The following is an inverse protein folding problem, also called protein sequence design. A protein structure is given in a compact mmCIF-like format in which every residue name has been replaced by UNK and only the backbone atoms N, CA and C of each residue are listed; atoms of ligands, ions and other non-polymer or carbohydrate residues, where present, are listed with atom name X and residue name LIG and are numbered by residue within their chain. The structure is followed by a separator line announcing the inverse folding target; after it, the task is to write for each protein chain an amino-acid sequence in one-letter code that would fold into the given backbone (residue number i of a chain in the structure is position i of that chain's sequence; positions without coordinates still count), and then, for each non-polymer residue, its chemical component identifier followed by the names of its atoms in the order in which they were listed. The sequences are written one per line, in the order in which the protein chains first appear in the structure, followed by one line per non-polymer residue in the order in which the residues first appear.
data_IF_761549211500
#
_entry.id   IF_761549211500
#
_cell.length_a   1.000
_cell.length_b   1.000
_cell.length_c   1.000
_cell.angle_alpha   90.00
_cell.angle_beta   90.00
_cell.angle_gamma   90.00
#
_symmetry.space_group_name_H-M   'P 1'
#
loop_
_entity.id
_entity.type
_entity.pdbx_description
1 polymer ?
#
# COMPACT_ATOMS: atom_id res chain seq x y z
N UNK A 1 2.88 -41.34 -17.01
CA UNK A 1 1.79 -41.44 -15.81
C UNK A 1 2.08 -40.38 -15.57
N UNK A 2 0.95 -39.60 -15.93
CA UNK A 2 0.59 -38.21 -15.76
C UNK A 2 -0.29 -37.77 -14.20
N UNK A 3 0.08 -37.00 -13.44
CA UNK A 3 -0.89 -37.24 -12.33
C UNK A 3 -1.48 -36.01 -12.60
N UNK A 4 -2.55 -36.14 -12.42
CA UNK A 4 -4.02 -35.30 -12.86
C UNK A 4 -4.16 -33.84 -12.12
N UNK A 5 -4.08 -32.36 -12.77
CA UNK A 5 -4.18 -30.91 -11.82
C UNK A 5 -5.51 -31.61 -11.67
N UNK A 6 -5.90 -31.46 -9.71
CA UNK A 6 -6.56 -30.77 -9.26
C UNK A 6 -7.29 -29.69 -9.25
N UNK A 7 -8.28 -29.54 -10.25
CA UNK A 7 -8.94 -28.12 -10.39
C UNK A 7 -9.99 -28.28 -9.17
N UNK A 8 -10.01 -27.60 -8.07
CA UNK A 8 -11.19 -27.64 -7.07
C UNK A 8 -11.78 -26.01 -7.90
N UNK A 9 -13.37 -26.80 -8.07
CA UNK A 9 -14.23 -25.67 -8.28
C UNK A 9 -15.03 -25.29 -7.45
N UNK A 10 -15.09 -24.24 -6.82
CA UNK A 10 -15.98 -23.47 -5.86
C UNK A 10 -17.17 -22.95 -6.73
N UNK A 11 -18.06 -23.93 -6.27
CA UNK A 11 -19.54 -23.54 -6.80
C UNK A 11 -20.06 -22.39 -5.51
N UNK A 12 -19.81 -21.21 -6.16
CA UNK A 12 -20.75 -20.11 -5.61
C UNK A 12 -22.52 -20.25 -5.38
N UNK A 13 -22.60 -19.37 -4.42
CA UNK A 13 -24.30 -19.57 -4.16
C UNK A 13 -24.45 -17.71 -3.88
N UNK A 14 -25.40 -17.81 -4.87
CA UNK A 14 -26.05 -16.50 -5.08
C UNK A 14 -26.79 -16.25 -3.98
N UNK A 15 -26.64 -14.99 -2.95
CA UNK A 15 -28.09 -14.65 -2.27
C UNK A 15 -28.33 -13.27 -2.43
N UNK A 16 -29.39 -13.36 -3.62
CA UNK A 16 -30.40 -12.01 -3.86
C UNK A 16 -31.12 -11.84 -2.47
N UNK A 17 -30.76 -10.41 -1.48
CA UNK A 17 -32.12 -9.74 -0.79
C UNK A 17 -32.03 -8.35 -1.42
N UNK A 18 -33.41 -8.76 -1.58
CA UNK A 18 -34.36 -7.59 -2.05
C UNK A 18 -35.37 -7.71 -1.16
N UNK A 19 -35.15 -6.27 -0.10
CA UNK A 19 -35.98 -5.78 0.74
C UNK A 19 -35.77 -4.11 0.78
N UNK A 20 -36.57 -3.04 0.15
CA UNK A 20 -37.57 -3.05 1.00
C UNK A 20 -37.63 -1.88 1.62
N UNK A 21 -37.85 -0.48 1.29
CA UNK A 21 -37.81 0.76 1.72
C UNK A 21 -39.18 1.15 3.20
N UNK A 22 -38.34 2.18 4.28
CA UNK A 22 -39.07 2.98 4.25
C UNK A 22 -38.60 4.35 4.59
N UNK A 23 -39.01 5.42 4.01
CA UNK A 23 -39.29 7.04 4.16
C UNK A 23 -38.50 7.52 5.73
N UNK A 24 -38.37 8.73 5.70
CA UNK A 24 -38.36 10.63 6.08
C UNK A 24 -37.58 10.14 7.73
N UNK A 25 -36.59 11.16 7.86
CA UNK A 25 -36.48 12.19 8.43
C UNK A 25 -35.70 12.99 7.91
N UNK A 26 -35.91 14.19 7.34
CA UNK A 26 -35.21 15.36 7.44
C UNK A 26 -36.04 16.32 8.64
N UNK A 27 -35.05 16.50 9.33
CA UNK A 27 -35.29 17.65 10.39
C UNK A 27 -33.96 18.16 11.29
N UNK A 28 -33.36 19.47 10.47
CA UNK A 28 -33.57 20.43 11.15
C UNK A 28 -32.90 20.64 12.88
N UNK A 29 -31.68 20.66 13.43
CA UNK A 29 -31.00 22.13 13.44
C UNK A 29 -31.61 22.65 14.24
N UNK A 30 -31.04 22.75 15.53
CA UNK A 30 -31.19 23.20 16.70
C UNK A 30 -30.11 24.19 16.55
N UNK A 31 -30.23 25.80 16.74
CA UNK A 31 -29.72 26.91 16.67
C UNK A 31 -28.89 27.26 17.84
N UNK A 32 -27.76 27.74 17.68
CA UNK A 32 -27.27 29.13 19.11
C UNK A 32 -27.84 29.10 20.42
N UNK A 33 -26.39 29.22 21.05
CA UNK A 33 -26.52 29.78 22.01
C UNK A 33 -25.04 29.89 22.74
N UNK A 34 -24.46 31.55 21.86
CA UNK A 34 -23.04 31.98 22.05
C UNK A 34 -22.55 32.52 23.12
N UNK A 35 -21.89 33.86 23.34
CA UNK A 35 -20.94 34.60 24.38
C UNK A 35 -19.84 33.86 24.95
N UNK A 36 -18.93 34.67 24.79
CA UNK A 36 -18.04 35.70 24.49
C UNK A 36 -16.60 36.24 24.61
N UNK A 37 -16.08 36.63 23.44
CA UNK A 37 -15.87 38.48 24.01
C UNK A 37 -13.99 38.52 24.39
N UNK A 38 -13.51 39.36 24.44
CA UNK A 38 -12.43 39.49 24.94
C UNK A 38 -10.93 39.17 24.81
N UNK A 39 -9.74 39.93 24.64
CA UNK A 39 -8.99 41.16 24.24
C UNK A 39 -7.90 40.89 23.63
N UNK A 40 -7.75 41.65 22.24
CA UNK A 40 -7.18 42.99 22.17
C UNK A 40 -5.28 42.54 22.32
N UNK A 41 -4.57 43.65 21.52
CA UNK A 41 -3.26 44.06 21.83
C UNK A 41 -2.07 43.36 20.70
N UNK A 42 -1.72 43.57 19.45
CA UNK A 42 -0.62 44.43 19.33
C UNK A 42 1.07 43.99 19.52
N UNK A 43 1.31 43.37 18.04
CA UNK A 43 2.59 43.98 17.70
C UNK A 43 3.96 44.06 17.84
N UNK A 44 4.83 43.62 17.14
CA UNK A 44 6.28 43.94 16.96
C UNK A 44 7.47 43.44 17.85
N UNK A 45 7.94 42.30 17.30
CA UNK A 45 9.13 42.38 17.67
C UNK A 45 10.23 42.27 16.67
N UNK A 46 10.76 42.88 15.60
CA UNK A 46 12.17 42.32 14.65
C UNK A 46 13.21 41.82 14.98
N UNK A 47 13.52 40.77 15.08
CA UNK A 47 15.44 40.46 15.47
C UNK A 47 16.14 40.19 14.00
N UNK A 48 16.36 41.29 13.35
CA UNK A 48 17.78 40.80 12.06
C UNK A 48 19.25 40.89 12.57
N UNK A 49 19.69 40.11 11.65
CA UNK A 49 21.06 40.24 11.89
C UNK A 49 21.24 39.67 10.38
N UNK A 50 21.42 40.64 9.61
CA UNK A 50 22.22 41.43 8.58
C UNK A 50 23.93 40.49 8.49
N UNK A 51 23.74 40.25 7.16
CA UNK A 51 25.16 40.68 6.15
C UNK A 51 26.49 39.76 6.57
N UNK A 52 26.81 39.01 5.31
CA UNK A 52 28.05 39.12 4.51
C UNK A 52 28.37 37.90 3.20
N UNK A 53 28.41 38.84 1.77
CA UNK A 53 29.53 38.61 0.96
C UNK A 53 28.93 37.13 0.89
N UNK A 54 29.17 36.85 -0.83
CA UNK A 54 29.63 37.64 -2.00
C UNK A 54 29.98 37.37 -3.58
N UNK A 55 29.39 38.17 -4.38
CA UNK A 55 29.84 37.93 -5.65
C UNK A 55 30.39 37.34 -6.60
N UNK A 56 30.17 36.47 -7.09
CA UNK A 56 30.89 36.55 -8.86
C UNK A 56 29.94 35.40 -9.92
N UNK A 57 30.02 35.67 -10.94
CA UNK A 57 29.94 36.43 -12.23
C UNK A 57 29.21 35.89 -13.19
N UNK A 58 28.69 36.36 -13.48
CA UNK A 58 28.25 36.21 -16.00
C UNK A 58 29.37 36.58 -16.70
N UNK A 59 29.26 35.03 -17.40
CA UNK A 59 29.98 35.32 -18.49
C UNK A 59 29.67 34.40 -19.63
N UNK A 60 28.49 34.00 -20.28
CA UNK A 60 28.42 34.68 -22.07
C UNK A 60 29.65 33.54 -22.87
N UNK A 61 28.56 32.71 -23.55
CA UNK A 61 28.89 33.26 -25.16
C UNK A 61 28.24 31.49 -26.15
N UNK A 62 27.70 32.22 -27.22
CA UNK A 62 27.04 31.04 -28.04
C UNK A 62 27.92 30.09 -28.62
N UNK A 63 26.77 29.21 -28.89
CA UNK A 63 27.52 28.26 -30.21
C UNK A 63 26.13 27.71 -30.69
N UNK A 64 26.16 28.97 -31.98
CA UNK A 64 25.50 28.61 -33.14
C UNK A 64 25.86 27.36 -33.73
N UNK A 65 25.43 26.42 -34.59
CA UNK A 65 26.15 25.88 -35.36
C UNK A 65 24.99 24.85 -35.99
N UNK A 66 24.19 25.43 -37.10
CA UNK A 66 23.21 24.92 -38.27
C UNK A 66 23.83 23.85 -39.34
N UNK A 67 23.72 22.72 -39.08
CA UNK A 67 23.93 21.31 -39.98
C UNK A 67 22.74 20.79 -40.52
N UNK A 68 21.87 21.41 -41.37
CA UNK A 68 20.86 20.69 -42.03
C UNK A 68 21.71 19.48 -43.51
N UNK A 69 21.35 18.50 -43.29
CA UNK A 69 21.92 17.44 -44.68
C UNK A 69 20.91 16.56 -44.88
N UNK A 70 20.38 16.63 -45.73
CA UNK A 70 19.32 15.99 -46.48
C UNK A 70 19.83 14.75 -47.15
N UNK A 71 19.96 13.99 -47.27
CA UNK A 71 20.18 12.77 -48.17
C UNK A 71 19.40 11.35 -48.37
N UNK A 72 18.09 11.57 -49.05
CA UNK A 72 17.48 10.41 -49.09
C UNK A 72 18.29 9.49 -50.30
N UNK A 73 18.42 7.77 -49.83
CA UNK A 73 18.80 7.24 -50.88
C UNK A 73 17.76 5.88 -50.60
N UNK A 74 17.42 4.83 -50.80
CA UNK A 74 16.94 3.73 -50.81
C UNK A 74 16.97 2.52 -51.17
N UNK A 75 17.52 1.99 -50.67
CA UNK A 75 18.50 0.19 -50.90
C UNK A 75 17.55 -0.63 -50.18
N UNK A 76 16.49 -1.64 -50.85
CA UNK A 76 16.05 -2.78 -50.25
C UNK A 76 17.19 -3.75 -49.81
N UNK A 77 17.18 -4.04 -48.93
CA UNK A 77 17.75 -5.18 -47.90
C UNK A 77 16.62 -6.13 -47.63
N UNK A 78 16.30 -7.09 -48.09
CA UNK A 78 15.87 -8.39 -47.77
C UNK A 78 16.50 -9.25 -47.37
N UNK A 79 16.01 -10.27 -46.42
CA UNK A 79 16.71 -11.32 -45.82
C UNK A 79 18.31 -11.26 -44.88
N UNK A 80 17.84 -10.62 -43.52
CA UNK A 80 18.38 -11.43 -42.64
C UNK A 80 18.11 -11.72 -41.17
N UNK A 81 17.49 -13.07 -41.03
CA UNK A 81 17.39 -13.54 -39.59
C UNK A 81 18.36 -12.83 -38.52
N UNK A 82 17.53 -11.51 -37.73
CA UNK A 82 17.89 -11.31 -36.60
C UNK A 82 16.99 -11.51 -35.53
N UNK A 83 16.28 -12.83 -35.56
CA UNK A 83 15.49 -13.30 -33.93
C UNK A 83 16.81 -12.84 -32.94
N UNK A 84 16.64 -11.14 -32.89
CA UNK A 84 16.43 -10.44 -31.26
C UNK A 84 15.22 -11.31 -31.29
N UNK A 85 15.37 -12.51 -30.28
CA UNK A 85 14.62 -12.91 -29.25
C UNK A 85 15.37 -11.89 -28.52
N UNK A 86 14.43 -10.85 -27.97
CA UNK A 86 15.18 -9.94 -26.73
C UNK A 86 14.10 -11.04 -25.51
N UNK A 87 15.19 -11.87 -25.63
CA UNK A 87 15.20 -12.54 -24.49
C UNK A 87 15.59 -11.88 -23.42
N UNK A 88 14.87 -10.64 -23.01
CA UNK A 88 14.67 -9.89 -21.71
C UNK A 88 14.59 -10.82 -20.26
N UNK A 89 16.39 -11.03 -20.08
CA UNK A 89 16.47 -11.87 -19.13
C UNK A 89 15.25 -10.95 -17.90
N UNK A 90 14.13 -11.29 -17.94
CA UNK A 90 13.58 -11.59 -17.19
C UNK A 90 14.79 -11.79 -15.59
N UNK A 91 15.17 -11.16 -15.24
CA UNK A 91 15.91 -11.18 -14.03
C UNK A 91 14.43 -11.72 -12.84
N UNK A 92 14.73 -13.30 -12.66
CA UNK A 92 14.00 -13.60 -11.70
C UNK A 92 15.20 -13.04 -10.35
N UNK A 93 14.68 -11.87 -10.11
CA UNK A 93 15.00 -11.39 -8.30
C UNK A 93 14.16 -11.87 -7.99
N UNK A 94 14.78 -13.14 -7.60
CA UNK A 94 13.81 -14.18 -7.21
C UNK A 94 13.44 -13.46 -5.49
N UNK A 95 12.40 -12.38 -5.70
CA UNK A 95 11.70 -12.07 -4.78
C UNK A 95 10.96 -12.85 -3.71
N UNK A 96 10.66 -12.82 -2.38
CA UNK A 96 10.03 -13.30 -1.72
C UNK A 96 8.57 -13.39 -2.26
N UNK A 97 8.57 -14.92 -2.16
CA UNK A 97 7.13 -15.58 -2.57
C UNK A 97 6.24 -15.21 -1.90
N UNK A 98 4.39 -15.42 -1.95
CA UNK A 98 3.26 -15.55 -1.23
C UNK A 98 4.01 -16.73 0.09
N UNK A 99 4.51 -17.70 -0.39
CA UNK A 99 4.45 -18.92 0.47
C UNK A 99 5.37 -18.47 1.63
N UNK A 100 5.98 -17.72 0.78
CA UNK A 100 7.86 -17.44 1.88
C UNK A 100 7.24 -16.18 3.16
N UNK A 101 6.05 -15.90 2.45
CA UNK A 101 5.02 -14.93 3.31
C UNK A 101 4.93 -14.83 4.00
N UNK A 102 3.69 -15.93 3.79
CA UNK A 102 3.16 -16.78 4.85
C UNK A 102 4.27 -17.36 6.10
N UNK A 103 4.99 -18.12 5.54
CA UNK A 103 5.81 -18.52 6.41
C UNK A 103 6.43 -18.01 7.37
N UNK A 104 6.80 -16.72 6.73
CA UNK A 104 7.17 -15.38 7.99
C UNK A 104 6.48 -14.63 8.89
N UNK A 105 4.89 -14.96 8.50
CA UNK A 105 3.51 -14.64 9.29
C UNK A 105 3.93 -15.60 10.44
N UNK A 106 3.66 -16.86 9.83
CA UNK A 106 3.09 -18.21 10.91
C UNK A 106 4.62 -18.11 11.84
N UNK A 107 5.82 -17.47 11.33
CA UNK A 107 7.06 -17.41 12.56
C UNK A 107 7.04 -16.73 13.73
N UNK A 108 5.74 -15.25 13.55
CA UNK A 108 6.09 -14.09 14.29
C UNK A 108 4.48 -13.73 14.86
N UNK A 109 3.82 -14.61 14.31
CA UNK A 109 2.44 -14.83 14.82
C UNK A 109 1.98 -15.95 15.89
N UNK A 110 1.50 -15.67 17.00
CA UNK A 110 1.87 -16.76 17.82
C UNK A 110 0.51 -17.40 17.58
N UNK A 111 -0.85 -17.42 17.12
CA UNK A 111 -1.70 -18.13 16.26
C UNK A 111 -1.26 -19.11 14.77
N UNK A 112 -2.47 -19.39 14.49
CA UNK A 112 -2.36 -20.06 13.56
C UNK A 112 -2.64 -19.57 11.39
N UNK A 113 -2.24 -19.38 11.17
CA UNK A 113 -2.32 -19.07 9.20
C UNK A 113 -3.57 -19.83 8.90
N UNK A 114 -4.80 -19.48 8.73
CA UNK A 114 -5.99 -20.26 8.43
C UNK A 114 -5.40 -20.20 6.91
N UNK A 115 -5.87 -19.05 6.01
CA UNK A 115 -5.74 -18.69 4.84
C UNK A 115 -5.05 -17.79 4.57
N UNK A 116 -4.48 -17.89 3.13
CA UNK A 116 -4.15 -16.42 2.50
C UNK A 116 -4.56 -16.58 0.83
N UNK A 117 -5.27 -15.40 0.66
CA UNK A 117 -5.39 -15.35 -1.14
C UNK A 117 -5.51 -14.21 -1.32
N UNK A 118 -4.33 -14.71 -2.64
CA UNK A 118 -3.72 -13.08 -3.11
C UNK A 118 -3.95 -12.87 -4.70
N UNK A 119 -4.43 -11.37 -5.03
CA UNK A 119 -5.19 -11.19 -6.20
C UNK A 119 -3.93 -10.01 -6.71
N UNK A 120 -3.26 -9.86 -7.74
CA UNK A 120 -2.99 -8.38 -8.22
C UNK A 120 -3.09 -7.34 -7.51
N UNK A 121 -4.12 -7.01 -6.99
CA UNK A 121 -4.52 -6.00 -6.69
C UNK A 121 -5.21 -6.13 -5.23
N UNK A 122 -5.13 -6.93 -4.55
CA UNK A 122 -5.83 -7.42 -3.19
C UNK A 122 -5.59 -8.68 -2.93
N UNK A 123 -4.65 -8.76 -1.16
CA UNK A 123 -4.09 -9.76 -0.57
C UNK A 123 -5.29 -10.03 0.33
N UNK A 124 -5.79 -11.38 1.37
CA UNK A 124 -6.49 -11.38 1.77
C UNK A 124 -6.01 -12.33 3.08
N UNK A 125 -5.76 -12.10 3.80
CA UNK A 125 -5.26 -13.18 5.24
C UNK A 125 -6.49 -13.07 6.81
N UNK A 126 -6.09 -14.88 6.64
CA UNK A 126 -7.24 -15.70 7.61
C UNK A 126 -5.85 -15.98 8.51
N UNK A 127 -6.10 -15.51 10.07
CA UNK A 127 -5.76 -15.72 11.17
C UNK A 127 -6.25 -16.24 11.95
N UNK A 128 -6.37 -17.15 12.97
CA UNK A 128 -7.04 -17.96 13.86
C UNK A 128 -6.04 -17.39 15.21
N UNK A 129 -6.70 -17.23 16.02
CA UNK A 129 -6.32 -16.79 17.34
C UNK A 129 -7.38 -16.63 18.51
N UNK A 130 -7.44 -16.35 19.84
CA UNK A 130 -8.15 -16.27 20.92
C UNK A 130 -9.51 -15.63 21.01
N UNK A 131 -10.25 -16.27 21.48
CA UNK A 131 -11.51 -15.07 20.95
C UNK A 131 -11.65 -14.43 22.35
N UNK A 132 -10.95 -13.98 23.13
CA UNK A 132 -11.09 -13.19 24.04
C UNK A 132 -9.38 -12.07 23.83
N UNK A 133 -9.15 -12.57 22.65
CA UNK A 133 -8.19 -10.98 22.52
C UNK A 133 -8.57 -9.58 22.68
N UNK A 134 -7.90 -9.11 23.46
CA UNK A 134 -8.14 -7.77 23.42
C UNK A 134 -7.72 -7.28 22.30
N UNK A 135 -8.12 -5.35 21.88
CA UNK A 135 -7.77 -4.81 21.35
C UNK A 135 -6.53 -4.38 21.24
N UNK A 136 -5.88 -4.37 22.63
CA UNK A 136 -4.19 -4.00 22.60
C UNK A 136 -3.54 -5.50 22.39
N UNK A 137 -4.16 -6.63 22.05
CA UNK A 137 -3.22 -7.61 22.07
C UNK A 137 -3.60 -8.17 20.14
N UNK A 138 -4.80 -7.51 19.53
CA UNK A 138 -4.80 -7.19 18.46
C UNK A 138 -3.95 -6.24 17.50
N UNK A 139 -3.55 -5.03 18.44
CA UNK A 139 -2.42 -4.10 18.06
C UNK A 139 -0.90 -4.38 18.11
N UNK A 140 -0.86 -4.94 18.63
CA UNK A 140 0.29 -6.15 19.03
C UNK A 140 0.66 -6.74 17.90
N UNK A 141 -0.35 -7.73 17.38
CA UNK A 141 0.10 -8.83 16.21
C UNK A 141 -0.09 -7.82 14.76
N UNK A 142 -0.80 -6.73 14.97
CA UNK A 142 -0.89 -5.64 13.52
C UNK A 142 0.57 -5.22 13.51
N UNK A 143 1.29 -5.11 14.26
CA UNK A 143 2.81 -4.07 14.31
C UNK A 143 3.66 -5.82 13.81
N UNK A 144 3.55 -6.71 14.53
CA UNK A 144 4.51 -8.10 13.89
C UNK A 144 4.43 -8.15 12.55
N UNK A 145 3.08 -8.49 12.04
CA UNK A 145 2.36 -8.35 10.90
C UNK A 145 3.10 -7.23 9.63
N UNK A 146 2.82 -5.64 10.63
CA UNK A 146 3.36 -5.04 9.27
C UNK A 146 4.80 -5.20 9.39
N UNK A 147 6.11 -5.50 10.25
CA UNK A 147 7.30 -5.88 9.72
C UNK A 147 7.55 -6.91 9.08
N UNK A 148 6.68 -7.63 8.93
CA UNK A 148 6.87 -9.17 8.23
C UNK A 148 6.62 -8.77 6.27
N UNK A 149 5.49 -8.14 6.64
CA UNK A 149 4.51 -7.71 5.18
C UNK A 149 5.11 -6.19 4.71
N UNK A 150 6.18 -5.26 5.48
CA UNK A 150 7.05 -4.07 4.79
C UNK A 150 8.14 -4.71 4.04
N UNK A 151 8.61 -6.18 4.25
CA UNK A 151 10.09 -6.70 3.83
C UNK A 151 8.94 -7.93 2.56
N UNK A 152 7.91 -7.91 2.69
CA UNK A 152 7.27 -8.53 1.40
C UNK A 152 7.14 -7.29 0.49
N UNK A 153 6.70 -6.04 1.13
CA UNK A 153 6.74 -5.01 -0.33
C UNK A 153 7.71 -4.82 -0.74
N UNK A 154 8.86 -4.82 -0.09
CA UNK A 154 10.46 -4.39 -0.29
C UNK A 154 10.89 -5.20 -1.53
N UNK A 155 10.85 -7.03 -0.86
CA UNK A 155 11.50 -7.99 -1.64
C UNK A 155 10.63 -8.58 -2.80
N UNK A 156 9.36 -8.81 -2.27
CA UNK A 156 8.39 -9.86 -2.93
C UNK A 156 7.58 -8.95 -4.26
N UNK A 157 6.14 -9.38 -4.49
CA UNK A 157 5.54 -9.12 -5.40
C UNK A 157 4.07 -8.82 -4.46
N UNK A 158 3.63 -7.73 -3.78
CA UNK A 158 2.63 -7.81 -2.74
C UNK A 158 1.26 -7.43 -3.68
N UNK A 159 0.08 -7.44 -3.10
CA UNK A 159 -1.08 -6.76 -3.92
C UNK A 159 -0.58 -5.21 -4.04
N UNK A 160 -1.17 -4.64 -4.83
CA UNK A 160 -0.66 -3.76 -5.61
C UNK A 160 -1.65 -2.26 -4.64
N UNK A 161 -2.54 -3.12 -4.47
CA UNK A 161 -3.59 -2.09 -3.43
C UNK A 161 -3.98 -2.27 -1.69
N UNK A 162 -3.72 -3.81 -1.10
CA UNK A 162 -4.18 -3.72 0.00
C UNK A 162 -3.97 -5.00 0.51
N UNK A 163 -3.59 -5.61 0.97
CA UNK A 163 -3.94 -6.76 2.14
C UNK A 163 -5.12 -6.23 3.17
N UNK A 164 -5.81 -7.11 3.47
CA UNK A 164 -6.66 -7.27 4.32
C UNK A 164 -6.67 -8.35 5.64
N UNK A 165 -6.15 -7.77 6.59
CA UNK A 165 -5.99 -9.50 7.13
C UNK A 165 -7.47 -9.44 8.05
N UNK A 166 -7.81 -10.65 8.67
CA UNK A 166 -8.93 -11.07 9.52
C UNK A 166 -8.61 -11.82 10.38
N UNK A 167 -9.21 -12.14 12.18
CA UNK A 167 -8.85 -12.75 12.79
C UNK A 167 -10.17 -13.40 13.48
N UNK A 168 -9.73 -14.72 12.92
CA UNK A 168 -11.07 -15.43 13.73
C UNK A 168 -11.04 -16.28 15.25
N UNK A 169 -11.79 -16.73 15.49
CA UNK A 169 -11.50 -17.88 16.91
C UNK A 169 -11.48 -19.13 16.19
N UNK A 170 -10.91 -20.09 16.56
CA UNK A 170 -11.17 -21.51 16.60
C UNK A 170 -12.57 -22.08 15.84
N UNK A 171 -13.76 -21.77 16.81
CA UNK A 171 -15.36 -21.62 16.07
C UNK A 171 -15.40 -20.96 14.69
N UNK A 172 -14.69 -20.40 14.07
CA UNK A 172 -14.79 -19.20 13.24
C UNK A 172 -15.48 -18.01 12.83
N UNK A 173 -15.15 -17.99 14.47
CA UNK A 173 -16.36 -16.54 14.73
C UNK A 173 -15.26 -15.23 14.31
N UNK A 174 -15.62 -14.13 13.94
CA UNK A 174 -14.76 -13.23 13.61
C UNK A 174 -14.55 -12.30 14.78
N UNK A 175 -12.76 -12.22 15.35
CA UNK A 175 -12.99 -11.54 16.50
C UNK A 175 -12.34 -9.88 16.10
N UNK A 176 -11.75 -9.46 14.61
CA UNK A 176 -11.50 -8.24 14.17
C UNK A 176 -10.84 -8.34 12.68
N UNK A 177 -11.03 -7.29 12.22
CA UNK A 177 -10.25 -7.03 10.93
C UNK A 177 -9.60 -5.77 11.04
N UNK A 178 -8.46 -5.72 9.82
CA UNK A 178 -7.74 -4.81 9.48
C UNK A 178 -7.00 -4.68 8.07
N UNK A 179 -6.81 -3.62 7.78
CA UNK A 179 -6.89 -2.81 6.19
C UNK A 179 -4.85 -2.28 6.35
N UNK A 180 -4.53 -2.82 5.61
CA UNK A 180 -3.19 -2.72 5.28
C UNK A 180 -2.73 -1.75 3.70
N UNK A 181 -3.09 -0.42 3.65
CA UNK A 181 -3.05 -0.09 2.02
C UNK A 181 -1.48 -0.53 1.64
N UNK A 182 -0.88 -0.92 0.86
CA UNK A 182 0.09 -1.28 0.29
C UNK A 182 1.10 0.20 0.02
N UNK A 183 0.34 1.15 -0.39
CA UNK A 183 0.93 2.43 -0.88
C UNK A 183 1.69 3.19 0.90
N UNK A 184 1.04 2.98 2.25
CA UNK A 184 1.64 3.20 3.15
C UNK A 184 2.95 2.25 3.75
N UNK A 185 2.68 0.72 3.17
CA UNK A 185 4.21 0.40 3.48
C UNK A 185 5.09 0.82 2.33
N UNK A 186 4.74 0.77 1.11
CA UNK A 186 5.59 1.57 0.29
C UNK A 186 6.22 3.11 0.48
N UNK A 187 5.69 3.94 1.24
CA UNK A 187 6.14 5.43 1.71
C UNK A 187 6.85 5.28 3.49
N UNK A 188 6.83 4.13 4.03
CA UNK A 188 7.52 4.09 4.73
C UNK A 188 8.78 2.97 4.68
N UNK A 189 8.93 2.00 3.34
CA UNK A 189 10.32 1.79 3.37
C UNK A 189 11.16 2.81 2.49
N UNK A 190 10.63 3.69 1.91
CA UNK A 190 10.81 4.69 1.18
C UNK A 190 11.64 6.04 1.98
N UNK A 191 10.98 5.69 3.57
CA UNK A 191 11.14 6.57 4.62
C UNK A 191 10.43 8.18 4.76
N UNK A 192 9.73 7.99 3.66
CA UNK A 192 8.67 8.83 3.43
C UNK A 192 7.55 8.99 4.68
N UNK A 193 7.45 7.84 5.36
CA UNK A 193 6.88 7.66 6.55
C UNK A 193 7.28 6.97 7.64
N UNK A 194 7.23 7.35 9.08
CA UNK A 194 7.80 6.72 10.15
C UNK A 194 6.85 5.87 10.65
N UNK A 195 7.68 4.61 11.14
CA UNK A 195 6.84 3.25 11.21
C UNK A 195 5.85 3.74 12.66
N UNK A 196 5.82 4.78 13.41
CA UNK A 196 4.66 5.28 14.29
C UNK A 196 3.77 5.51 13.64
N UNK A 197 3.82 6.19 12.46
CA UNK A 197 2.72 6.97 11.50
C UNK A 197 2.30 5.71 10.74
N UNK A 198 2.60 5.01 10.18
CA UNK A 198 2.35 3.58 9.80
C UNK A 198 1.45 2.73 10.34
N UNK A 199 1.87 2.33 11.80
CA UNK A 199 1.19 1.43 12.71
C UNK A 199 -0.21 2.50 12.80
N UNK A 200 -0.23 3.49 13.48
CA UNK A 200 -1.42 4.86 13.31
C UNK A 200 -2.06 4.62 12.77
N UNK A 201 -1.85 4.53 11.49
CA UNK A 201 -2.59 4.67 10.16
C UNK A 201 -3.68 3.23 10.11
N UNK A 202 -2.50 2.25 10.13
CA UNK A 202 -3.19 0.67 10.26
C UNK A 202 -4.14 0.35 11.51
N UNK A 203 -3.33 1.07 12.75
CA UNK A 203 -4.53 0.68 13.98
C UNK A 203 -5.69 1.56 13.91
N UNK A 204 -5.71 2.71 12.76
CA UNK A 204 -7.18 3.09 12.72
C UNK A 204 -8.65 1.98 11.83
N UNK A 205 -7.79 1.33 11.27
CA UNK A 205 -8.57 0.73 10.17
C UNK A 205 -9.20 -0.69 10.99
N UNK A 206 -8.29 -1.16 12.36
CA UNK A 206 -8.80 -2.10 12.87
C UNK A 206 -10.46 -1.91 13.52
N UNK A 207 -11.49 -2.96 13.36
CA UNK A 207 -12.63 -3.34 13.18
C UNK A 207 -12.73 -4.73 14.04
N UNK A 208 -13.63 -4.43 15.29
CA UNK A 208 -13.52 -5.45 15.99
C UNK A 208 -15.13 -5.58 16.61
#
# INVERSE_FOLDING_TARGET
MDETTRRTAVLGIGSVLLLGGCSDAVDSGDEDEGNGTDDGSETDDANGTDDTNGASGAESADNESDGDADVSDDEDVDDADEDETDDEYEATAEGMSSDEFVARVEDVYDGEVAAYDETETHGALTLVGDADASRLELAGDVQELLDVYSVYVEEGDPPAEQLAGTVESDDGGMIGSVTVQTEWVEAYNRGDMSRAELRDRVLETVET
#
